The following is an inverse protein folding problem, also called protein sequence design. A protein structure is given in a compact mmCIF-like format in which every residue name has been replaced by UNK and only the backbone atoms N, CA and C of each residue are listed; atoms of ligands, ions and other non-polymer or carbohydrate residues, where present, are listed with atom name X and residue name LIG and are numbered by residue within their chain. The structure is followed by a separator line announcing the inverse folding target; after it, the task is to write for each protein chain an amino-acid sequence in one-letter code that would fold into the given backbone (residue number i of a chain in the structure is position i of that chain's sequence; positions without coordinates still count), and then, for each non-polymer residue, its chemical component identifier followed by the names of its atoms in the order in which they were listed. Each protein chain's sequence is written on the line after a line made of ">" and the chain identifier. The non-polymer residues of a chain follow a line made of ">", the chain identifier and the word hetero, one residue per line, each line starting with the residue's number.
data_IF_998787727760
#
_entry.id   IF_998787727760
#
_cell.length_a   1.000
_cell.length_b   1.000
_cell.length_c   1.000
_cell.angle_alpha   90.00
_cell.angle_beta   90.00
_cell.angle_gamma   90.00
#
_symmetry.space_group_name_H-M   'P 1'
#
loop_
_entity.id
_entity.type
_entity.pdbx_description
1 polymer ?
#
# COMPACT_ATOMS: atom_id res chain seq x y z
N UNK A 1 24.62 -35.60 -37.28
CA UNK A 1 23.49 -34.89 -36.79
C UNK A 1 22.66 -34.56 -35.10
N UNK A 2 23.38 -33.44 -35.13
CA UNK A 2 22.69 -32.15 -35.54
C UNK A 2 21.82 -31.30 -34.69
N UNK A 3 22.43 -30.92 -33.49
CA UNK A 3 21.45 -30.13 -32.88
C UNK A 3 22.10 -29.33 -32.88
N UNK A 4 21.07 -28.04 -33.02
CA UNK A 4 20.81 -26.81 -32.95
C UNK A 4 21.24 -26.09 -31.64
N UNK A 5 22.17 -25.12 -32.03
CA UNK A 5 22.29 -24.37 -31.01
C UNK A 5 21.69 -22.99 -31.07
N UNK A 6 21.69 -22.27 -30.17
CA UNK A 6 20.66 -20.74 -30.51
C UNK A 6 21.70 -19.86 -30.71
N UNK A 7 21.80 -19.01 -31.69
CA UNK A 7 22.76 -17.63 -31.87
C UNK A 7 22.33 -16.95 -30.91
N UNK A 8 23.26 -16.59 -30.26
CA UNK A 8 23.01 -15.13 -29.25
C UNK A 8 23.50 -13.79 -29.65
N UNK A 9 24.21 -13.77 -30.93
CA UNK A 9 24.81 -12.73 -31.41
C UNK A 9 23.90 -11.88 -32.35
N UNK A 10 22.78 -11.40 -32.42
CA UNK A 10 21.83 -10.65 -32.62
C UNK A 10 21.71 -9.39 -32.15
N UNK A 11 22.56 -8.50 -32.84
CA UNK A 11 22.52 -6.89 -32.25
C UNK A 11 21.31 -6.02 -32.15
N UNK A 12 21.68 -5.43 -30.79
CA UNK A 12 20.36 -5.15 -29.50
C UNK A 12 20.04 -3.67 -30.94
N UNK A 13 18.98 -3.53 -31.54
CA UNK A 13 17.57 -1.91 -32.26
C UNK A 13 17.62 -1.74 -31.23
N UNK A 14 18.68 -0.29 -31.14
CA UNK A 14 18.04 0.64 -30.14
C UNK A 14 16.83 1.56 -31.48
N UNK A 15 15.55 1.00 -30.90
CA UNK A 15 14.35 2.08 -31.78
C UNK A 15 14.76 3.51 -30.98
N UNK A 16 15.31 4.49 -31.92
CA UNK A 16 15.28 5.81 -31.67
C UNK A 16 13.36 6.40 -31.52
N UNK A 17 13.68 7.20 -30.22
CA UNK A 17 12.50 7.94 -29.68
C UNK A 17 12.10 9.01 -31.02
N UNK A 18 10.90 8.61 -31.38
CA UNK A 18 11.04 9.98 -31.82
C UNK A 18 9.94 11.14 -31.31
N UNK A 19 10.39 12.17 -31.23
CA UNK A 19 9.76 13.31 -30.44
C UNK A 19 8.63 13.71 -31.69
N UNK A 20 7.60 13.64 -31.13
CA UNK A 20 6.45 14.82 -31.37
C UNK A 20 6.49 15.97 -31.29
N UNK A 21 5.97 17.24 -32.32
CA UNK A 21 6.28 18.64 -31.81
C UNK A 21 4.57 18.50 -31.65
N UNK A 22 4.50 19.33 -30.39
CA UNK A 22 3.49 19.96 -29.85
C UNK A 22 2.92 20.98 -30.93
N UNK A 23 1.66 20.91 -31.03
CA UNK A 23 0.96 22.05 -32.14
C UNK A 23 -0.17 22.25 -31.42
N UNK A 24 -0.05 23.93 -30.77
CA UNK A 24 -0.74 24.37 -30.10
C UNK A 24 -1.60 25.44 -31.24
N UNK A 25 -2.76 24.97 -31.17
CA UNK A 25 -3.87 26.14 -32.08
C UNK A 25 -4.33 26.14 -30.70
N UNK A 26 -4.10 27.53 -30.65
CA UNK A 26 -5.66 28.69 -30.02
C UNK A 26 -6.69 29.33 -31.22
N UNK A 27 -7.47 28.60 -30.65
CA UNK A 27 -9.01 29.19 -31.35
C UNK A 27 -9.97 30.01 -29.97
N UNK A 28 -9.51 31.29 -29.96
CA UNK A 28 -10.33 32.52 -29.77
C UNK A 28 -11.57 32.94 -29.93
N UNK A 29 -12.68 32.19 -29.91
CA UNK A 29 -14.15 32.52 -30.53
C UNK A 29 -14.80 33.75 -29.28
N UNK A 30 -14.51 34.77 -29.38
CA UNK A 30 -15.49 36.29 -28.97
C UNK A 30 -16.77 35.93 -29.68
N UNK A 31 -17.73 35.27 -29.04
CA UNK A 31 -19.31 35.95 -29.52
C UNK A 31 -19.63 36.45 -28.47
N UNK A 32 -19.86 37.97 -28.32
CA UNK A 32 -20.68 39.35 -27.72
C UNK A 32 -21.80 38.68 -28.83
N UNK A 33 -23.13 38.65 -27.84
CA UNK A 33 -24.70 38.62 -28.51
C UNK A 33 -25.98 38.73 -27.44
N UNK A 34 -26.37 39.36 -26.86
CA UNK A 34 -27.51 40.37 -26.41
C UNK A 34 -28.72 39.23 -25.56
N UNK A 35 -28.76 40.23 -24.58
CA UNK A 35 -29.98 39.51 -23.27
C UNK A 35 -31.29 38.95 -24.23
N UNK A 36 -32.00 38.40 -22.82
CA UNK A 36 -33.39 38.04 -23.20
C UNK A 36 -33.19 37.78 -20.97
N UNK A 37 -34.32 39.59 -21.03
CA UNK A 37 -34.97 39.26 -19.81
C UNK A 37 -36.10 38.27 -19.36
N UNK A 38 -36.56 38.00 -18.55
CA UNK A 38 -37.84 36.98 -18.28
C UNK A 38 -37.89 35.51 -17.92
N UNK A 39 -38.04 34.93 -16.89
CA UNK A 39 -38.98 35.47 -16.05
C UNK A 39 -38.39 35.09 -14.67
N UNK A 40 -38.94 35.45 -13.47
CA UNK A 40 -38.57 34.78 -11.81
C UNK A 40 -40.08 33.91 -12.02
N UNK A 41 -39.09 32.84 -11.40
CA UNK A 41 -39.99 31.78 -11.13
C UNK A 41 -39.59 31.42 -9.33
N UNK A 42 -40.05 31.98 -8.23
CA UNK A 42 -39.78 31.76 -6.86
C UNK A 42 -40.31 30.28 -6.99
N UNK A 43 -39.10 29.79 -6.35
CA UNK A 43 -39.36 28.34 -5.78
C UNK A 43 -39.16 29.09 -4.34
N UNK A 44 -39.92 28.23 -3.48
CA UNK A 44 -40.24 28.03 -2.09
C UNK A 44 -38.32 27.36 -1.87
N UNK A 45 -37.78 27.92 -0.73
CA UNK A 45 -36.90 27.44 -0.20
C UNK A 45 -36.93 25.97 0.60
N UNK A 46 -37.17 25.29 -0.62
CA UNK A 46 -36.41 23.43 -0.21
C UNK A 46 -35.60 23.75 1.18
N UNK A 47 -36.14 23.72 2.44
CA UNK A 47 -35.82 23.47 3.90
C UNK A 47 -34.31 22.38 3.43
N UNK A 48 -33.42 22.93 3.60
CA UNK A 48 -31.70 21.91 3.89
C UNK A 48 -32.16 21.35 4.66
N UNK A 49 -33.14 19.90 4.46
CA UNK A 49 -32.96 18.64 5.15
C UNK A 49 -31.58 18.24 5.30
N UNK A 50 -30.88 18.36 6.82
CA UNK A 50 -29.75 17.76 7.09
C UNK A 50 -29.52 16.70 6.47
N UNK A 51 -28.90 16.46 5.51
CA UNK A 51 -27.72 15.11 5.02
C UNK A 51 -28.26 14.37 6.11
N UNK A 52 -28.06 13.49 6.36
CA UNK A 52 -28.37 12.60 7.41
C UNK A 52 -26.89 12.01 7.20
N UNK A 53 -26.09 12.48 8.67
CA UNK A 53 -25.01 11.73 9.04
C UNK A 53 -24.85 10.43 8.53
N UNK A 54 -23.43 10.55 7.84
CA UNK A 54 -22.92 9.36 6.88
C UNK A 54 -22.37 8.79 8.43
N UNK A 55 -23.43 7.12 8.16
CA UNK A 55 -23.03 6.04 8.89
C UNK A 55 -21.66 5.65 8.75
N UNK A 56 -20.93 5.90 9.79
CA UNK A 56 -19.36 5.82 9.67
C UNK A 56 -19.14 4.50 9.16
N UNK A 57 -18.56 4.22 7.97
CA UNK A 57 -18.29 3.27 7.62
C UNK A 57 -17.62 2.07 8.70
N UNK A 58 -17.89 0.83 8.22
CA UNK A 58 -17.35 -0.09 9.49
C UNK A 58 -15.94 0.14 9.37
N UNK A 59 -15.31 -0.15 10.65
CA UNK A 59 -13.68 -0.42 10.88
C UNK A 59 -13.30 -1.59 9.96
N UNK A 60 -12.21 -1.07 9.38
CA UNK A 60 -11.66 -1.65 8.17
C UNK A 60 -10.29 -1.69 8.06
N UNK A 61 -9.51 -3.43 7.93
CA UNK A 61 -8.84 -3.83 7.68
C UNK A 61 -7.96 -3.94 6.93
N UNK A 62 -7.84 -3.09 5.47
CA UNK A 62 -7.68 -2.32 4.44
C UNK A 62 -6.20 -1.93 4.88
N UNK A 63 -5.95 -1.48 5.93
CA UNK A 63 -4.32 -0.67 6.35
C UNK A 63 -3.61 -2.12 6.59
N UNK A 64 -4.13 -3.05 7.11
CA UNK A 64 -3.04 -4.13 7.59
C UNK A 64 -2.70 -4.70 6.54
N UNK A 65 -3.71 -5.07 5.73
CA UNK A 65 -3.30 -5.98 4.11
C UNK A 65 -2.34 -5.22 3.16
N UNK A 66 -2.79 -3.72 3.01
CA UNK A 66 -2.05 -2.95 2.25
C UNK A 66 -0.33 -3.41 2.82
N UNK A 67 -0.11 -2.85 4.34
CA UNK A 67 0.87 -2.40 4.67
C UNK A 67 1.31 -3.99 5.05
N UNK A 68 1.03 -4.75 5.50
CA UNK A 68 1.95 -5.89 5.66
C UNK A 68 2.58 -6.55 4.66
N UNK A 69 2.00 -6.62 3.12
CA UNK A 69 2.59 -6.84 1.65
C UNK A 69 3.38 -5.78 1.38
N UNK A 70 3.20 -4.59 1.54
CA UNK A 70 4.10 -3.70 1.15
C UNK A 70 5.32 -4.09 2.46
N UNK A 71 5.72 -4.30 3.44
CA UNK A 71 6.52 -4.90 4.37
C UNK A 71 7.12 -5.99 4.28
N UNK A 72 6.82 -6.89 3.49
CA UNK A 72 7.18 -8.12 2.41
C UNK A 72 7.77 -7.52 1.35
N UNK A 73 7.23 -7.05 0.64
CA UNK A 73 7.94 -6.18 -0.59
C UNK A 73 9.42 -5.58 -0.31
N UNK A 74 9.83 -4.80 0.92
CA UNK A 74 10.63 -3.96 1.18
C UNK A 74 11.23 -4.99 1.59
N UNK A 75 11.23 -5.61 2.43
CA UNK A 75 11.86 -7.07 3.20
C UNK A 75 13.07 -7.72 1.70
N UNK A 76 12.36 -7.99 0.93
CA UNK A 76 12.43 -8.95 -0.25
C UNK A 76 13.47 -7.55 -1.02
N UNK A 77 12.82 -6.77 -1.31
CA UNK A 77 14.00 -6.10 -2.31
C UNK A 77 15.41 -5.65 -1.02
N UNK A 78 15.26 -5.63 -0.22
CA UNK A 78 16.65 -5.29 0.93
C UNK A 78 17.02 -6.68 0.10
N UNK A 79 16.76 -8.14 0.56
CA UNK A 79 17.41 -9.12 0.48
C UNK A 79 17.96 -9.67 -0.84
N UNK A 80 17.35 -8.62 -1.96
CA UNK A 80 17.87 -8.81 -3.41
C UNK A 80 18.90 -7.66 -3.56
N UNK A 81 19.11 -6.94 -2.93
CA UNK A 81 20.05 -5.70 -3.12
C UNK A 81 21.44 -6.16 -1.90
N UNK A 82 21.05 -7.00 -0.74
CA UNK A 82 22.06 -7.04 0.29
C UNK A 82 22.65 -8.76 0.26
N UNK A 83 21.61 -9.54 -0.59
CA UNK A 83 21.77 -10.73 -0.23
C UNK A 83 21.11 -11.49 0.88
N UNK A 84 21.06 -10.36 2.32
CA UNK A 84 20.45 -10.99 3.40
C UNK A 84 18.90 -10.54 3.48
N UNK A 85 18.63 -11.30 4.58
CA UNK A 85 16.86 -10.79 5.37
C UNK A 85 17.53 -9.86 6.70
N UNK A 86 16.53 -9.14 7.04
CA UNK A 86 16.43 -8.67 8.28
C UNK A 86 15.35 -8.53 9.00
N UNK A 87 16.08 -8.60 10.39
CA UNK A 87 14.58 -8.63 11.13
C UNK A 87 14.51 -6.72 11.78
N UNK A 88 13.17 -6.38 11.76
CA UNK A 88 12.77 -5.08 12.20
C UNK A 88 11.26 -5.52 13.20
N UNK A 89 11.39 -4.45 13.70
CA UNK A 89 10.17 -3.73 15.06
C UNK A 89 10.38 -4.63 15.83
N UNK A 90 9.25 -5.22 16.81
CA UNK A 90 8.15 -4.31 16.40
C UNK A 90 8.03 -2.76 16.42
N UNK A 91 7.29 -2.08 16.04
CA UNK A 91 7.46 -0.35 16.05
C UNK A 91 5.63 -0.34 15.34
N UNK A 92 5.05 0.61 16.04
CA UNK A 92 5.36 0.88 17.29
C UNK A 92 5.49 0.00 18.20
N UNK A 93 6.18 0.60 19.25
CA UNK A 93 6.71 -0.80 20.19
C UNK A 93 5.39 -0.93 21.21
N UNK A 94 4.30 -0.59 21.27
CA UNK A 94 2.79 -1.04 21.86
C UNK A 94 2.16 -1.08 20.25
N UNK A 95 1.40 -2.07 20.72
CA UNK A 95 0.53 -2.62 19.78
C UNK A 95 -0.69 -1.29 20.07
N UNK A 96 -1.32 -0.87 18.59
CA UNK A 96 -2.15 0.29 19.16
C UNK A 96 -3.65 -0.36 19.61
N UNK A 97 -4.77 0.20 20.13
CA UNK A 97 -5.78 -0.61 21.19
C UNK A 97 -6.51 0.32 21.13
N UNK A 98 -8.01 -0.06 20.91
CA UNK A 98 -9.41 0.25 20.49
C UNK A 98 -9.94 1.38 19.68
N UNK A 99 -9.57 0.56 18.40
CA UNK A 99 -9.04 1.76 17.10
C UNK A 99 -8.36 2.73 16.52
N UNK A 100 -7.55 2.99 17.91
CA UNK A 100 -6.72 4.19 17.84
C UNK A 100 -5.73 4.40 17.40
N UNK A 101 -5.61 5.31 16.27
CA UNK A 101 -4.41 5.39 15.34
C UNK A 101 -3.22 6.12 16.35
N UNK A 102 -1.92 5.46 16.02
CA UNK A 102 -0.72 5.76 17.10
C UNK A 102 -0.03 6.73 16.25
N UNK A 103 1.11 7.58 16.25
CA UNK A 103 1.94 8.05 14.98
C UNK A 103 3.33 6.70 15.16
N UNK A 104 3.56 6.37 13.66
CA UNK A 104 4.39 5.20 13.38
C UNK A 104 6.01 5.83 13.60
N UNK A 105 6.50 5.67 15.06
CA UNK A 105 7.90 6.42 15.28
C UNK A 105 9.01 6.28 14.28
N UNK A 106 9.91 6.81 13.88
CA UNK A 106 10.68 6.56 13.18
C UNK A 106 12.03 5.66 13.99
N UNK A 107 11.80 4.64 12.85
CA UNK A 107 12.93 3.40 13.39
C UNK A 107 13.80 2.86 12.09
N UNK A 108 15.45 2.77 12.49
CA UNK A 108 16.42 3.26 11.29
C UNK A 108 16.68 1.63 10.79
N UNK A 109 15.59 0.37 10.93
CA UNK A 109 15.75 -0.95 10.53
C UNK A 109 14.34 -0.78 9.57
N UNK A 110 13.55 0.12 9.54
CA UNK A 110 12.44 -0.02 8.77
C UNK A 110 12.64 1.05 7.47
N UNK A 111 13.33 2.40 7.88
CA UNK A 111 14.01 3.44 6.97
C UNK A 111 14.77 2.67 6.05
N UNK A 112 15.95 2.11 6.69
CA UNK A 112 16.66 1.05 6.06
C UNK A 112 15.93 -0.09 5.07
N UNK A 113 14.99 -0.45 5.08
CA UNK A 113 14.39 -1.33 4.21
C UNK A 113 13.50 -0.65 3.25
N UNK A 114 13.33 0.65 3.33
CA UNK A 114 12.35 1.38 2.72
C UNK A 114 10.69 1.54 3.40
N UNK A 115 10.39 0.67 4.35
CA UNK A 115 9.21 0.74 5.21
C UNK A 115 8.66 1.77 5.87
N UNK A 116 8.15 2.63 5.27
CA UNK A 116 7.60 4.30 6.08
C UNK A 116 6.03 4.43 6.44
N UNK A 117 5.55 3.41 6.81
CA UNK A 117 3.61 4.08 6.30
C UNK A 117 3.54 5.22 7.28
N UNK A 118 3.10 6.06 6.16
CA UNK A 118 2.18 7.70 6.74
C UNK A 118 1.88 8.01 7.53
N UNK A 119 2.25 8.63 8.46
CA UNK A 119 1.32 9.50 9.53
C UNK A 119 1.40 8.79 10.72
N UNK A 120 -0.72 8.22 10.35
CA UNK A 120 -0.67 7.60 12.16
C UNK A 120 -1.07 6.46 11.78
N UNK A 121 -0.78 4.77 12.37
CA UNK A 121 -1.10 3.87 12.07
C UNK A 121 -2.00 2.92 13.11
N UNK A 122 -2.92 1.96 12.55
CA UNK A 122 -3.54 1.35 13.33
C UNK A 122 -3.02 0.29 14.04
N UNK A 123 -2.01 -0.34 13.50
CA UNK A 123 -0.97 -1.46 13.65
C UNK A 123 0.06 -1.54 13.69
N UNK A 124 0.48 -2.37 14.65
CA UNK A 124 2.18 -2.87 15.17
C UNK A 124 2.91 -3.48 14.06
N UNK A 125 3.86 -3.09 13.88
CA UNK A 125 4.62 -3.84 12.21
C UNK A 125 5.78 -4.16 12.73
N UNK A 126 6.19 -5.79 12.23
CA UNK A 126 7.38 -6.53 12.76
C UNK A 126 7.50 -7.47 11.43
N UNK A 127 8.74 -7.70 11.24
CA UNK A 127 9.71 -8.48 10.67
C UNK A 127 10.34 -9.51 11.36
N UNK A 128 10.01 -10.84 11.57
CA UNK A 128 10.42 -11.80 12.05
C UNK A 128 11.34 -13.07 11.25
N UNK A 129 12.20 -12.69 10.84
CA UNK A 129 13.72 -14.05 10.34
C UNK A 129 14.10 -15.22 11.20
N UNK A 130 13.38 -16.40 10.88
CA UNK A 130 13.81 -17.42 11.40
C UNK A 130 14.23 -18.78 10.81
N UNK A 131 15.78 -19.28 11.17
CA UNK A 131 15.77 -20.70 10.38
C UNK A 131 15.05 -21.60 10.20
N UNK A 132 14.62 -22.32 9.49
CA UNK A 132 13.80 -23.57 9.38
C UNK A 132 14.48 -24.86 9.69
N UNK A 133 13.86 -25.99 9.79
CA UNK A 133 14.58 -26.95 10.25
C UNK A 133 15.56 -27.34 9.02
N UNK A 134 15.22 -27.05 7.88
CA UNK A 134 16.24 -27.35 6.53
C UNK A 134 17.33 -26.44 6.21
N UNK A 135 17.98 -25.68 7.23
CA UNK A 135 18.68 -24.14 7.23
C UNK A 135 18.57 -23.01 6.74
N UNK A 136 17.83 -23.26 5.83
CA UNK A 136 16.67 -22.03 5.61
C UNK A 136 16.41 -20.75 5.80
N UNK A 137 16.50 -19.63 5.33
CA UNK A 137 15.82 -18.29 6.78
C UNK A 137 14.15 -18.61 5.71
N UNK A 138 13.08 -18.13 7.11
CA UNK A 138 11.73 -18.11 6.72
C UNK A 138 11.31 -16.56 7.52
N UNK A 139 10.72 -16.08 6.28
CA UNK A 139 10.51 -14.40 6.99
C UNK A 139 9.33 -14.49 7.21
N UNK A 140 8.41 -14.14 8.24
CA UNK A 140 7.09 -13.81 8.49
C UNK A 140 7.36 -11.99 8.76
N UNK A 141 6.31 -11.35 7.88
CA UNK A 141 6.13 -10.04 8.01
C UNK A 141 4.57 -9.98 9.06
N UNK A 142 4.34 -9.40 10.33
CA UNK A 142 3.43 -9.15 10.63
C UNK A 142 2.75 -7.81 10.88
N UNK A 143 1.07 -7.54 10.93
CA UNK A 143 0.77 -6.48 11.31
C UNK A 143 -0.75 -6.88 12.53
N UNK A 144 -0.36 -6.12 13.94
CA UNK A 144 -0.76 -6.98 15.29
C UNK A 144 -1.98 -5.18 15.23
N UNK A 145 -2.92 -5.13 15.71
CA UNK A 145 -3.75 -4.38 16.21
C UNK A 145 -5.29 -4.59 16.80
N UNK A 146 -5.64 -3.76 17.64
CA UNK A 146 -7.03 -3.75 17.82
C UNK A 146 -8.09 -2.91 17.16
N UNK A 147 -8.14 -3.06 16.40
CA UNK A 147 -8.73 -1.69 15.03
C UNK A 147 -9.85 -1.36 14.76
N UNK A 148 -10.94 -2.30 15.51
CA UNK A 148 -12.52 -2.48 15.49
C UNK A 148 -12.93 -2.28 17.32
N UNK A 149 -11.76 -1.96 17.79
CA UNK A 149 -11.89 -1.81 19.65
C UNK A 149 -12.68 -2.85 20.22
N UNK A 150 -13.09 -4.12 20.02
CA UNK A 150 -13.47 -5.27 20.58
C UNK A 150 -12.21 -5.64 21.63
N UNK A 151 -10.84 -5.18 21.84
CA UNK A 151 -10.24 -5.38 22.84
C UNK A 151 -9.27 -6.75 22.67
N UNK A 152 -9.70 -7.39 21.41
CA UNK A 152 -8.53 -8.17 21.02
C UNK A 152 -8.03 -7.87 19.62
N UNK A 153 -6.90 -8.49 19.51
CA UNK A 153 -5.50 -8.22 18.81
C UNK A 153 -6.28 -8.58 17.53
N UNK A 154 -6.28 -8.52 15.91
CA UNK A 154 -6.14 -8.77 15.15
C UNK A 154 -4.66 -8.72 14.55
N UNK A 155 -4.50 -10.14 13.86
CA UNK A 155 -2.77 -10.27 13.41
C UNK A 155 -3.08 -11.05 12.20
N UNK A 156 -2.45 -10.12 11.37
CA UNK A 156 -2.15 -10.49 10.23
C UNK A 156 -0.66 -10.71 9.88
N UNK A 157 -0.23 -11.74 9.37
CA UNK A 157 0.93 -12.68 8.74
C UNK A 157 1.25 -13.19 6.72
N UNK A 158 2.12 -12.55 6.60
CA UNK A 158 2.39 -13.29 5.33
C UNK A 158 3.80 -13.13 5.64
N UNK A 159 3.96 -14.74 4.77
CA UNK A 159 5.39 -15.73 5.06
C UNK A 159 6.28 -15.14 3.47
N UNK A 160 7.50 -14.91 3.52
CA UNK A 160 8.55 -15.34 2.34
C UNK A 160 8.64 -16.76 2.52
N UNK A 161 8.52 -17.46 1.02
CA UNK A 161 9.25 -18.63 1.04
C UNK A 161 10.61 -18.25 0.45
N UNK A 162 11.64 -19.76 0.56
CA UNK A 162 12.81 -19.08 0.24
C UNK A 162 13.48 -18.53 -1.09
N UNK A 163 12.30 -18.61 -2.16
CA UNK A 163 12.48 -17.49 -3.21
C UNK A 163 11.94 -16.34 -3.77
N UNK A 164 11.41 -16.19 -1.85
CA UNK A 164 11.13 -14.76 -1.95
C UNK A 164 9.79 -14.41 -2.31
N UNK A 165 9.26 -15.43 -2.45
CA UNK A 165 7.26 -15.50 -3.09
C UNK A 165 6.66 -15.21 -1.47
N UNK A 166 5.56 -14.49 -1.79
CA UNK A 166 4.14 -14.33 -0.66
C UNK A 166 3.82 -14.92 -0.64
N UNK A 167 3.17 -15.53 0.28
CA UNK A 167 2.47 -16.20 1.16
C UNK A 167 1.21 -15.96 0.81
N UNK A 168 -0.07 -16.54 0.78
CA UNK A 168 -1.45 -15.70 1.27
C UNK A 168 -1.55 -15.28 2.88
N UNK A 169 -2.22 -13.88 2.87
CA UNK A 169 -2.47 -13.30 4.25
C UNK A 169 -2.91 -14.45 5.41
N UNK A 170 -2.47 -14.59 5.94
CA UNK A 170 -2.71 -15.81 7.31
C UNK A 170 -3.41 -14.30 8.23
N UNK A 171 -4.68 -14.43 8.40
CA UNK A 171 -5.25 -13.56 9.80
C UNK A 171 -6.14 -14.48 10.87
N UNK A 172 -5.38 -14.21 11.60
CA UNK A 172 -6.20 -14.26 13.51
C UNK A 172 -6.42 -13.53 14.12
N UNK A 173 -6.97 -13.93 14.97
CA UNK A 173 -8.09 -13.11 16.11
C UNK A 173 -7.20 -13.46 17.43
N UNK A 174 -6.76 -12.97 17.62
CA UNK A 174 -6.05 -13.18 19.37
C UNK A 174 -7.35 -13.77 20.24
N UNK A 175 -7.21 -14.80 21.01
CA UNK A 175 -8.42 -15.64 21.96
C UNK A 175 -9.47 -16.59 21.18
N UNK A 176 -8.98 -16.34 20.00
CA UNK A 176 -10.34 -17.47 19.17
C UNK A 176 -9.27 -19.33 18.76
#
# INVERSE_FOLDING_TARGET
>A
MGLNEPDWNAPVRRTRRRAHPIVVVGVIAVTAGHLLVTQCSERPPATQAARPATKAAPPSDAEARVNVLTLCDAVQAYRDEHGVYVTAGPTPKEVPRGGRAVAFPKDETFHRIGFEPDGKVHFQYQVVVQESPVGEPEVSCIARGDFDGDGLNSLYRVRLDANGMTRPIEVEREGE
#
